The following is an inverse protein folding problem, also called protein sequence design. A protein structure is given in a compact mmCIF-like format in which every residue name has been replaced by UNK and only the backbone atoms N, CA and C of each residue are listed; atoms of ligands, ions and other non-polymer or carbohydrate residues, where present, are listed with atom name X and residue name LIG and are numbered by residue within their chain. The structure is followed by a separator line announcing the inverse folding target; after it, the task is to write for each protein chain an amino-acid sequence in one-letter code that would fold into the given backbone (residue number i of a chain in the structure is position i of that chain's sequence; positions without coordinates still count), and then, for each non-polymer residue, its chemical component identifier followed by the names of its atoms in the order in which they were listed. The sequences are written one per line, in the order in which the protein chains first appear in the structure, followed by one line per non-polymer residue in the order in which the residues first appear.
data_IF_466357236846
#
_entry.id   IF_466357236846
#
_cell.length_a   1.000
_cell.length_b   1.000
_cell.length_c   1.000
_cell.angle_alpha   90.00
_cell.angle_beta   90.00
_cell.angle_gamma   90.00
#
_symmetry.space_group_name_H-M   'P 1'
#
loop_
_entity.id
_entity.type
_entity.pdbx_description
1 polymer ?
#
# COMPACT_ATOMS: atom_id res chain seq x y z
N UNK A 1 61.90 -31.59 31.05
CA UNK A 1 60.11 -31.98 30.72
C UNK A 1 59.47 -30.76 30.67
N UNK A 2 59.19 -30.28 29.26
CA UNK A 2 58.32 -29.15 29.33
C UNK A 2 57.96 -28.94 27.45
N UNK A 3 56.85 -29.55 26.91
CA UNK A 3 56.51 -29.95 25.72
C UNK A 3 55.48 -28.41 26.23
N UNK A 4 55.90 -27.54 25.41
CA UNK A 4 55.08 -26.51 24.66
C UNK A 4 54.18 -27.18 24.03
N UNK A 5 52.78 -27.44 24.11
CA UNK A 5 51.71 -26.97 23.40
C UNK A 5 51.58 -25.58 22.68
N UNK A 6 52.12 -25.76 21.47
CA UNK A 6 51.59 -24.55 20.26
C UNK A 6 49.81 -25.40 19.83
N UNK A 7 49.06 -24.63 20.98
CA UNK A 7 47.38 -24.49 20.39
C UNK A 7 47.45 -23.36 19.63
N UNK A 8 47.91 -23.71 18.20
CA UNK A 8 47.75 -23.02 17.10
C UNK A 8 46.07 -23.38 16.45
N UNK A 9 45.35 -22.92 17.68
CA UNK A 9 43.75 -22.96 16.52
C UNK A 9 43.74 -21.82 15.03
N UNK A 10 45.00 -22.46 14.27
CA UNK A 10 43.79 -22.33 13.02
C UNK A 10 42.45 -21.73 12.71
N UNK A 11 42.31 -20.38 13.36
CA UNK A 11 40.83 -19.30 12.83
C UNK A 11 40.73 -19.71 11.32
N UNK A 12 40.56 -20.72 10.44
CA UNK A 12 40.22 -21.14 9.09
C UNK A 12 39.02 -20.21 8.77
N UNK A 13 39.31 -19.13 8.20
CA UNK A 13 38.28 -18.31 7.12
C UNK A 13 37.62 -19.43 6.36
N UNK A 14 36.74 -19.99 7.27
CA UNK A 14 35.97 -20.89 6.04
C UNK A 14 35.08 -20.29 5.59
N UNK A 15 35.04 -18.79 5.68
CA UNK A 15 33.66 -17.96 4.85
C UNK A 15 34.25 -17.42 3.83
N UNK A 16 35.24 -16.85 3.91
CA UNK A 16 36.32 -16.84 2.39
C UNK A 16 36.35 -18.14 1.27
N UNK A 17 36.24 -19.19 1.87
CA UNK A 17 36.14 -20.21 0.91
C UNK A 17 34.89 -20.70 0.42
N UNK A 18 33.60 -19.93 0.81
CA UNK A 18 32.61 -19.94 0.20
C UNK A 18 32.27 -19.18 -1.32
N UNK A 19 31.87 -20.20 -2.36
CA UNK A 19 31.31 -19.74 -3.53
C UNK A 19 30.52 -18.42 -3.66
N UNK A 20 31.00 -17.72 -4.58
CA UNK A 20 30.29 -16.03 -4.72
C UNK A 20 28.56 -16.59 -4.60
N UNK A 21 28.17 -17.11 -5.44
CA UNK A 21 26.62 -17.55 -5.20
C UNK A 21 26.36 -17.78 -3.68
N UNK A 22 26.67 -18.23 -2.72
CA UNK A 22 26.47 -18.50 -1.28
C UNK A 22 26.86 -17.04 -0.65
N UNK A 23 27.89 -16.33 -0.81
CA UNK A 23 28.07 -15.32 0.02
C UNK A 23 27.17 -13.89 -0.89
N UNK A 24 26.29 -13.86 -1.65
CA UNK A 24 25.30 -13.49 -2.33
C UNK A 24 24.11 -13.69 -1.62
N UNK A 25 23.83 -15.54 -1.46
CA UNK A 25 22.87 -15.18 -0.87
C UNK A 25 22.42 -15.29 0.77
N UNK A 26 24.04 -15.00 1.17
CA UNK A 26 24.41 -14.74 2.86
C UNK A 26 23.77 -13.20 2.94
N UNK A 27 24.45 -12.05 2.26
CA UNK A 27 24.31 -10.75 1.64
C UNK A 27 22.93 -10.29 1.24
N UNK A 28 22.42 -11.20 0.50
CA UNK A 28 20.77 -10.65 0.25
C UNK A 28 19.91 -11.03 1.55
N UNK A 29 20.54 -11.36 3.17
CA UNK A 29 19.50 -11.65 3.76
C UNK A 29 19.98 -10.79 4.75
N UNK A 30 20.97 -9.87 4.17
CA UNK A 30 21.43 -8.41 5.19
C UNK A 30 19.95 -7.49 4.62
N UNK A 31 20.64 -6.25 5.82
CA UNK A 31 20.29 -4.77 5.20
C UNK A 31 21.22 -4.31 4.52
N UNK A 32 20.93 -3.31 3.46
CA UNK A 32 21.75 -3.07 1.94
C UNK A 32 22.87 -2.09 2.76
N UNK A 33 22.74 -1.59 3.88
CA UNK A 33 23.56 -0.96 4.52
C UNK A 33 24.51 -1.81 5.11
N UNK A 34 24.65 -2.74 5.95
CA UNK A 34 25.51 -4.47 6.34
C UNK A 34 25.95 -4.61 5.30
N UNK A 35 25.42 -4.96 4.41
CA UNK A 35 25.82 -5.81 2.89
C UNK A 35 27.40 -5.01 2.39
N UNK A 36 26.69 -3.47 1.93
CA UNK A 36 27.43 -2.65 1.47
C UNK A 36 28.87 -2.54 2.76
N UNK A 37 28.70 -2.27 3.92
CA UNK A 37 29.93 -2.62 4.71
C UNK A 37 30.41 -3.41 5.20
N UNK A 38 30.25 -4.86 4.26
CA UNK A 38 31.17 -5.90 4.19
C UNK A 38 31.93 -5.79 3.45
N UNK A 39 32.00 -4.55 2.62
CA UNK A 39 32.81 -4.41 1.32
C UNK A 39 34.56 -4.08 1.91
N UNK A 40 34.93 -3.57 3.39
CA UNK A 40 36.02 -3.05 3.62
C UNK A 40 36.60 -4.68 4.43
N UNK A 41 35.59 -5.80 4.25
CA UNK A 41 36.60 -7.12 4.40
C UNK A 41 37.36 -7.54 3.76
N UNK A 42 37.28 -7.48 2.20
CA UNK A 42 38.29 -7.71 1.18
C UNK A 42 37.53 -7.08 -0.43
N UNK A 43 39.28 -7.32 -1.47
CA UNK A 43 38.74 -6.64 -3.23
C UNK A 43 37.36 -7.39 -3.16
N UNK A 44 37.30 -8.88 -2.69
CA UNK A 44 35.93 -9.80 -3.66
C UNK A 44 34.64 -9.77 -2.79
N UNK A 45 34.56 -9.38 -1.51
CA UNK A 45 33.66 -8.48 -0.79
C UNK A 45 32.88 -7.24 -1.14
N UNK A 46 33.71 -6.38 -2.01
CA UNK A 46 33.75 -4.87 -2.11
C UNK A 46 32.98 -5.25 -3.53
N UNK A 47 33.19 -5.74 -4.26
CA UNK A 47 32.32 -6.67 -5.71
C UNK A 47 30.83 -6.96 -5.10
N UNK A 48 31.14 -8.13 -4.85
CA UNK A 48 29.79 -8.84 -4.24
C UNK A 48 28.41 -8.40 -4.27
N UNK A 49 28.67 -6.96 -3.08
CA UNK A 49 27.13 -6.11 -2.55
C UNK A 49 26.49 -5.54 -3.91
N UNK A 50 27.42 -5.03 -5.29
CA UNK A 50 27.04 -4.95 -6.12
C UNK A 50 26.04 -5.50 -7.12
N UNK A 51 25.90 -6.61 -6.80
CA UNK A 51 25.32 -7.33 -7.61
C UNK A 51 24.12 -8.17 -6.81
N UNK A 52 23.82 -7.66 -6.08
CA UNK A 52 22.66 -7.68 -5.01
C UNK A 52 21.15 -7.16 -6.27
N UNK A 53 19.79 -7.98 -5.96
CA UNK A 53 18.96 -7.52 -6.98
C UNK A 53 18.11 -6.48 -6.37
N UNK A 54 18.20 -6.99 -4.74
CA UNK A 54 17.26 -5.60 -3.63
C UNK A 54 17.76 -4.73 -3.10
N UNK A 55 17.80 -3.89 -3.50
CA UNK A 55 18.15 -2.73 -2.52
C UNK A 55 16.92 -1.70 -1.61
N UNK A 56 17.64 -1.59 -0.22
CA UNK A 56 16.91 -0.87 0.62
C UNK A 56 17.39 0.51 0.82
N UNK A 57 17.32 1.38 0.73
CA UNK A 57 18.35 2.34 1.17
C UNK A 57 17.15 3.43 2.71
N UNK A 58 17.70 3.53 3.73
CA UNK A 58 16.84 4.17 4.62
C UNK A 58 17.50 5.12 5.49
N UNK A 59 17.00 6.59 5.35
CA UNK A 59 17.91 7.86 5.69
C UNK A 59 17.98 7.81 7.61
N UNK A 60 16.86 6.96 8.25
CA UNK A 60 16.71 7.24 9.29
C UNK A 60 17.56 6.01 10.49
N UNK A 61 18.34 5.49 9.19
CA UNK A 61 19.29 3.97 9.57
C UNK A 61 20.83 4.74 9.92
N UNK A 62 20.84 5.90 10.47
CA UNK A 62 21.95 7.17 11.01
C UNK A 62 22.33 6.55 12.03
N UNK A 63 22.36 5.62 12.75
CA UNK A 63 22.89 5.10 14.45
C UNK A 63 23.88 6.16 15.10
N UNK A 64 24.60 7.18 14.27
CA UNK A 64 25.64 8.18 14.84
C UNK A 64 25.70 9.11 15.12
N UNK A 65 24.04 9.90 14.86
CA UNK A 65 23.42 11.22 15.47
C UNK A 65 22.31 11.14 15.20
N UNK A 66 21.79 11.59 16.34
CA UNK A 66 20.19 12.11 17.03
C UNK A 66 20.74 13.86 16.97
N UNK A 67 21.41 14.26 15.69
CA UNK A 67 22.10 15.69 15.57
C UNK A 67 20.79 16.19 14.34
N UNK A 68 19.86 17.00 14.27
CA UNK A 68 19.07 17.79 13.12
C UNK A 68 20.36 18.26 12.18
N UNK A 69 21.30 18.29 12.11
CA UNK A 69 22.04 18.80 11.29
C UNK A 69 22.88 18.06 10.16
N UNK A 70 22.44 16.54 10.23
CA UNK A 70 22.77 15.90 8.84
C UNK A 70 22.13 16.14 7.61
N UNK A 71 23.35 17.16 6.72
CA UNK A 71 22.78 17.03 5.42
C UNK A 71 21.75 15.86 4.42
N UNK A 72 20.51 16.27 4.37
CA UNK A 72 20.22 15.31 3.36
C UNK A 72 20.92 14.98 2.32
N UNK A 73 21.92 15.87 1.85
CA UNK A 73 22.67 15.96 0.51
C UNK A 73 23.70 14.51 0.67
N UNK A 74 23.87 13.96 1.68
CA UNK A 74 25.21 13.06 1.74
C UNK A 74 24.36 11.73 1.50
N UNK A 75 22.84 11.52 2.26
CA UNK A 75 21.96 10.37 1.91
C UNK A 75 21.92 10.72 0.36
N UNK A 76 21.41 11.22 -0.36
CA UNK A 76 21.39 11.85 -1.79
C UNK A 76 22.67 11.17 -2.72
N UNK A 77 23.96 11.43 -2.12
CA UNK A 77 25.35 10.82 -2.73
C UNK A 77 25.32 9.63 -2.94
N UNK A 78 24.95 9.13 -1.32
CA UNK A 78 25.47 7.66 -1.22
C UNK A 78 24.50 6.55 -1.89
N UNK A 79 23.30 6.95 -2.19
CA UNK A 79 22.19 6.19 -2.65
C UNK A 79 22.80 6.17 -3.93
N UNK A 80 23.50 7.64 -4.82
CA UNK A 80 23.98 8.26 -6.04
C UNK A 80 24.61 6.88 -6.13
N UNK A 81 25.74 7.31 -5.71
CA UNK A 81 26.98 6.59 -5.59
C UNK A 81 26.82 5.13 -5.82
N UNK A 82 25.85 4.33 -4.90
CA UNK A 82 25.35 2.71 -4.86
C UNK A 82 24.73 2.48 -5.93
N UNK A 83 23.71 3.45 -6.30
CA UNK A 83 23.20 2.42 -7.55
C UNK A 83 23.96 2.83 -8.78
N UNK A 84 25.12 3.59 -8.86
CA UNK A 84 26.00 4.03 -9.74
C UNK A 84 26.78 2.81 -10.15
N UNK A 85 27.21 2.34 -8.76
CA UNK A 85 28.25 0.67 -8.65
C UNK A 85 27.45 -0.22 -8.88
N UNK A 86 26.42 -0.04 -8.94
CA UNK A 86 25.35 -1.38 -9.07
C UNK A 86 25.60 -2.31 -10.55
N UNK A 87 25.81 -3.31 -10.47
CA UNK A 87 25.94 -4.66 -11.41
C UNK A 87 25.28 -5.71 -11.93
N UNK A 88 24.07 -5.92 -10.96
CA UNK A 88 23.03 -6.93 -11.00
C UNK A 88 22.47 -6.59 -12.60
N UNK A 89 22.13 -7.54 -13.35
CA UNK A 89 21.32 -7.91 -14.55
C UNK A 89 20.61 -6.88 -14.69
N UNK A 90 19.50 -7.15 -13.36
CA UNK A 90 18.11 -6.26 -13.32
C UNK A 90 17.77 -5.96 -12.06
N UNK A 91 17.70 -4.91 -11.60
CA UNK A 91 17.43 -3.98 -9.96
C UNK A 91 15.92 -4.64 -9.65
N UNK A 92 16.13 -6.30 -9.09
CA UNK A 92 14.13 -6.83 -9.50
C UNK A 92 13.91 -5.54 -8.15
N UNK A 93 14.19 -4.60 -7.13
CA UNK A 93 12.75 -3.96 -5.93
C UNK A 93 14.82 -3.03 -5.81
N UNK A 94 13.71 -1.59 -6.00
CA UNK A 94 14.62 -0.69 -5.44
C UNK A 94 13.44 0.21 -4.11
N UNK A 95 13.85 0.42 -2.72
CA UNK A 95 13.16 0.80 -1.70
C UNK A 95 13.91 1.90 -1.02
N UNK A 96 13.59 3.39 -1.36
CA UNK A 96 14.13 4.44 -0.89
C UNK A 96 13.21 5.01 0.35
N UNK A 97 13.87 5.48 1.22
CA UNK A 97 12.98 5.81 2.61
C UNK A 97 13.73 7.44 2.64
N UNK A 98 13.38 8.23 2.63
CA UNK A 98 14.19 10.00 2.54
C UNK A 98 13.45 10.71 3.22
N UNK A 99 13.74 11.65 3.59
CA UNK A 99 13.03 13.19 4.09
C UNK A 99 12.39 13.90 2.91
N UNK A 100 11.40 14.40 3.84
CA UNK A 100 10.34 14.89 2.94
C UNK A 100 11.12 16.42 2.08
N UNK A 101 11.91 17.04 2.22
CA UNK A 101 13.29 18.05 2.34
C UNK A 101 13.68 17.67 1.15
N UNK A 102 13.88 16.09 0.73
CA UNK A 102 14.66 15.44 -0.34
C UNK A 102 14.73 16.67 -1.91
N UNK A 103 15.57 17.14 -2.03
CA UNK A 103 15.50 18.02 -3.64
C UNK A 103 14.94 16.96 -4.31
N UNK A 104 13.79 17.09 -5.34
CA UNK A 104 13.13 16.68 -6.26
C UNK A 104 14.01 16.02 -7.45
N UNK A 105 15.08 16.56 -7.91
CA UNK A 105 16.27 16.49 -8.47
C UNK A 105 16.70 15.02 -8.24
N UNK A 106 17.06 14.97 -6.79
CA UNK A 106 17.37 13.71 -6.57
C UNK A 106 16.50 12.51 -7.03
N UNK A 107 15.64 12.68 -6.00
CA UNK A 107 14.36 11.30 -6.32
C UNK A 107 14.17 11.28 -7.62
N UNK A 108 14.09 12.24 -8.85
CA UNK A 108 14.42 11.96 -10.32
C UNK A 108 15.18 11.41 -10.77
N UNK A 109 16.27 11.69 -10.18
CA UNK A 109 17.75 10.96 -10.83
C UNK A 109 17.46 9.26 -9.58
N UNK A 110 17.61 8.66 -8.86
CA UNK A 110 17.18 7.72 -8.49
C UNK A 110 16.02 6.74 -9.30
N UNK A 111 14.86 7.54 -9.60
CA UNK A 111 13.53 6.98 -10.28
C UNK A 111 14.31 6.92 -11.75
N UNK A 112 15.00 7.36 -12.44
CA UNK A 112 15.16 7.35 -13.66
C UNK A 112 16.72 6.64 -13.89
N UNK A 113 16.84 6.20 -12.45
CA UNK A 113 18.24 4.79 -12.42
C UNK A 113 17.71 3.98 -12.24
N UNK A 114 16.78 3.74 -11.40
CA UNK A 114 15.98 2.28 -11.51
C UNK A 114 15.07 1.91 -12.71
N UNK A 115 14.61 2.45 -13.22
CA UNK A 115 13.95 2.43 -14.63
C UNK A 115 14.93 1.84 -15.47
N UNK A 116 15.98 2.94 -15.92
CA UNK A 116 16.95 2.35 -16.82
C UNK A 116 17.35 1.23 -16.25
N UNK A 117 17.42 0.23 -14.94
CA UNK A 117 18.21 -0.76 -14.74
C UNK A 117 16.83 -1.70 -15.11
N UNK A 118 15.58 -1.81 -15.49
CA UNK A 118 14.60 -2.42 -15.61
C UNK A 118 13.75 -3.08 -14.17
N UNK A 119 13.70 -1.70 -13.40
CA UNK A 119 13.27 -2.36 -11.95
C UNK A 119 11.59 -2.62 -11.99
N UNK A 120 11.55 -3.70 -10.93
CA UNK A 120 10.09 -4.32 -10.80
C UNK A 120 9.31 -3.54 -9.76
N UNK A 121 9.82 -3.19 -8.77
CA UNK A 121 9.47 -2.93 -7.77
C UNK A 121 10.19 -1.57 -7.46
N UNK A 122 8.99 -0.57 -7.14
CA UNK A 122 9.64 0.67 -6.57
C UNK A 122 8.71 1.26 -5.12
N UNK A 123 8.99 1.35 -4.34
CA UNK A 123 8.92 1.99 -2.88
C UNK A 123 9.70 3.32 -2.85
N UNK A 124 9.00 4.33 -2.57
CA UNK A 124 9.25 5.53 -2.24
C UNK A 124 8.55 6.05 -0.96
N UNK A 125 9.52 6.48 0.61
CA UNK A 125 8.70 6.67 1.29
C UNK A 125 9.53 7.83 2.14
N UNK A 126 8.40 9.00 1.98
CA UNK A 126 8.88 10.39 2.49
C UNK A 126 8.43 10.33 3.59
N UNK A 127 8.93 10.57 4.77
CA UNK A 127 8.80 10.39 5.66
C UNK A 127 8.70 12.12 6.43
N UNK A 128 7.21 12.63 7.13
CA UNK A 128 6.78 13.72 7.58
C UNK A 128 7.97 14.64 8.52
N UNK A 129 8.45 15.81 7.86
CA UNK A 129 8.87 16.78 8.69
C UNK A 129 7.90 18.12 8.58
N UNK A 130 7.47 18.89 9.35
CA UNK A 130 6.65 19.92 9.42
C UNK A 130 6.36 20.39 7.87
N UNK A 131 5.18 20.20 7.33
CA UNK A 131 4.15 20.66 6.12
C UNK A 131 5.58 21.18 4.88
N UNK A 132 6.50 20.12 4.74
CA UNK A 132 7.51 19.87 3.62
C UNK A 132 7.20 18.46 2.44
N UNK A 133 6.88 18.62 1.49
CA UNK A 133 6.82 17.54 0.22
C UNK A 133 7.69 17.60 -0.92
N UNK A 134 8.00 16.49 -1.13
CA UNK A 134 8.44 16.08 -2.47
C UNK A 134 7.74 16.16 -3.80
N UNK A 135 7.55 16.99 -4.75
CA UNK A 135 6.98 16.74 -5.97
C UNK A 135 7.67 15.76 -7.14
N UNK A 136 6.75 14.86 -7.12
CA UNK A 136 7.61 13.72 -8.17
C UNK A 136 7.55 14.30 -9.58
N UNK A 137 8.77 14.04 -10.38
CA UNK A 137 9.13 14.52 -11.94
C UNK A 137 8.51 13.24 -12.54
N UNK A 138 6.70 14.03 -12.99
CA UNK A 138 6.28 13.12 -14.00
C UNK A 138 6.77 12.70 -15.35
N UNK A 139 7.25 13.45 -15.84
CA UNK A 139 7.73 13.19 -17.14
C UNK A 139 8.78 12.02 -17.21
N UNK A 140 9.21 11.27 -15.82
CA UNK A 140 9.76 9.66 -15.74
C UNK A 140 8.65 8.84 -16.06
N UNK A 141 7.46 8.80 -15.69
CA UNK A 141 6.51 7.75 -15.80
C UNK A 141 5.75 7.96 -17.02
N UNK A 142 6.32 8.57 -17.68
CA UNK A 142 5.91 8.75 -19.06
C UNK A 142 6.04 7.19 -20.26
N UNK A 143 7.29 6.33 -19.50
CA UNK A 143 7.15 5.23 -20.35
C UNK A 143 8.33 4.25 -19.58
N UNK A 144 7.81 3.29 -18.94
CA UNK A 144 8.43 2.35 -17.98
C UNK A 144 7.57 1.07 -18.14
N UNK A 145 8.06 0.07 -18.57
CA UNK A 145 7.42 -1.35 -19.37
C UNK A 145 7.75 -2.71 -18.10
N UNK A 146 8.66 -2.18 -17.34
CA UNK A 146 9.02 -3.19 -16.55
C UNK A 146 8.81 -3.31 -15.00
N UNK A 147 7.85 -2.09 -14.33
CA UNK A 147 7.68 -1.73 -13.05
C UNK A 147 6.15 -2.50 -13.08
N UNK A 148 6.41 -3.58 -11.99
CA UNK A 148 4.71 -4.44 -12.07
C UNK A 148 4.14 -3.92 -9.92
N UNK A 149 5.07 -3.35 -9.54
CA UNK A 149 4.90 -2.20 -8.05
C UNK A 149 5.05 -1.24 -7.81
N UNK A 150 4.60 -0.24 -7.84
CA UNK A 150 4.54 0.76 -7.10
C UNK A 150 3.84 1.24 -5.97
N UNK A 151 4.74 1.21 -4.83
CA UNK A 151 4.40 2.00 -3.50
C UNK A 151 5.19 3.38 -3.35
N UNK A 152 3.88 4.31 -3.43
CA UNK A 152 4.60 5.97 -2.70
C UNK A 152 3.47 6.06 -1.70
N UNK A 153 4.42 6.48 -0.76
CA UNK A 153 4.01 6.85 0.89
C UNK A 153 4.60 8.26 1.41
N UNK A 154 3.72 9.06 1.73
CA UNK A 154 3.47 10.08 2.80
C UNK A 154 4.84 11.38 2.01
N UNK A 155 4.19 12.55 2.45
CA UNK A 155 4.86 13.93 1.82
C UNK A 155 5.14 13.74 0.39
N UNK A 156 4.54 13.21 -0.21
CA UNK A 156 4.43 12.85 -1.92
C UNK A 156 3.48 13.88 -2.64
N UNK A 157 4.05 14.72 -3.54
CA UNK A 157 2.56 15.57 -4.36
C UNK A 157 3.09 14.67 -6.12
N UNK A 158 1.71 14.57 -6.48
CA UNK A 158 2.00 13.54 -7.79
C UNK A 158 1.24 14.87 -8.24
N UNK A 159 1.84 15.41 -9.11
CA UNK A 159 1.31 16.38 -10.12
C UNK A 159 1.86 15.55 -11.74
N UNK A 160 0.84 15.27 -12.39
CA UNK A 160 0.63 14.41 -13.97
C UNK A 160 -0.14 15.65 -14.58
N UNK A 161 0.80 16.46 -15.17
CA UNK A 161 -0.32 17.00 -16.37
C UNK A 161 -0.76 16.34 -17.65
N UNK A 162 -0.24 14.57 -17.91
CA UNK A 162 -0.50 14.03 -19.05
C UNK A 162 -0.41 12.77 -18.28
N UNK A 163 -1.14 11.67 -19.18
CA UNK A 163 -1.26 10.52 -18.32
C UNK A 163 0.43 9.98 -18.82
N UNK A 164 0.43 8.94 -17.94
CA UNK A 164 1.49 8.33 -17.38
C UNK A 164 1.51 7.08 -18.64
N UNK A 165 2.52 6.15 -18.18
CA UNK A 165 2.86 4.93 -19.67
C UNK A 165 3.23 3.67 -18.36
N UNK A 166 2.67 3.40 -17.68
CA UNK A 166 3.29 2.31 -17.05
C UNK A 166 2.53 0.83 -17.17
N UNK A 167 2.53 0.30 -18.46
CA UNK A 167 2.09 -0.72 -19.08
C UNK A 167 1.96 -1.71 -18.65
N UNK A 168 2.99 -2.40 -17.24
CA UNK A 168 3.43 -3.33 -16.44
C UNK A 168 2.89 -3.33 -15.21
N UNK A 169 2.13 -2.27 -14.66
CA UNK A 169 2.06 -2.37 -13.03
C UNK A 169 0.29 -2.91 -13.11
N UNK A 170 0.72 -3.45 -12.33
CA UNK A 170 0.12 -4.36 -11.39
C UNK A 170 -0.19 -4.25 -10.06
N UNK A 171 0.44 -3.73 -9.17
CA UNK A 171 -0.01 -2.91 -8.01
C UNK A 171 0.30 -1.73 -7.99
N UNK A 172 -0.65 -0.59 -7.24
CA UNK A 172 -0.35 0.69 -6.76
C UNK A 172 -0.87 0.74 -5.52
N UNK A 173 0.32 1.36 -4.81
CA UNK A 173 -0.35 1.34 -2.96
C UNK A 173 0.38 3.25 -2.77
N UNK A 174 -0.89 3.84 -2.98
CA UNK A 174 -0.75 5.36 -2.92
C UNK A 174 -1.20 5.53 -0.70
N UNK A 175 -0.40 6.00 0.00
CA UNK A 175 -0.34 6.46 1.18
C UNK A 175 -0.29 7.60 1.46
N UNK A 176 -0.98 8.47 2.09
CA UNK A 176 -0.48 9.57 2.50
C UNK A 176 -0.16 10.34 0.88
N UNK A 177 -0.62 10.33 0.14
CA UNK A 177 0.16 10.84 -1.12
C UNK A 177 -0.62 12.25 -1.58
N UNK A 178 -0.56 13.07 -1.94
CA UNK A 178 -1.36 14.34 -2.15
C UNK A 178 -1.24 14.68 -3.78
N UNK A 179 -2.23 14.73 -4.59
CA UNK A 179 -2.38 15.33 -6.14
C UNK A 179 -2.36 16.50 -6.43
N UNK A 180 -2.25 17.27 -7.12
CA UNK A 180 -2.54 18.40 -7.28
C UNK A 180 -3.71 19.01 -7.69
N UNK A 181 -4.14 17.86 -8.18
CA UNK A 181 -5.77 18.03 -9.30
C UNK A 181 -6.64 16.34 -9.45
N UNK A 182 -7.99 16.86 -9.42
CA UNK A 182 -8.68 15.72 -10.22
C UNK A 182 -7.61 15.06 -11.23
N UNK A 183 -7.26 15.70 -12.38
CA UNK A 183 -6.60 15.19 -13.59
C UNK A 183 -5.50 14.74 -13.26
N UNK A 184 -4.48 14.47 -12.36
CA UNK A 184 -3.55 13.92 -11.69
C UNK A 184 -3.37 12.45 -11.53
N UNK A 185 -4.62 12.30 -10.78
CA UNK A 185 -5.53 10.98 -9.78
C UNK A 185 -5.82 10.34 -11.27
N UNK A 186 -6.61 10.92 -12.46
CA UNK A 186 -7.33 10.49 -13.95
C UNK A 186 -5.72 10.11 -14.86
N UNK A 187 -4.97 10.79 -14.81
CA UNK A 187 -3.69 10.66 -15.74
C UNK A 187 -3.08 9.54 -14.91
N UNK A 188 -2.88 9.23 -13.44
CA UNK A 188 -1.86 8.62 -13.20
C UNK A 188 -2.65 6.75 -13.55
N UNK A 189 -4.16 6.82 -12.94
CA UNK A 189 -4.75 5.50 -13.10
C UNK A 189 -5.45 5.00 -14.26
N UNK A 190 -5.08 5.78 -15.42
CA UNK A 190 -5.43 5.89 -16.91
C UNK A 190 -4.49 5.12 -17.46
N UNK A 191 -3.39 5.62 -17.35
CA UNK A 191 -1.90 5.00 -17.76
C UNK A 191 -1.60 3.60 -17.47
N UNK A 192 -1.78 3.26 -16.43
CA UNK A 192 -1.76 1.81 -15.79
C UNK A 192 -3.01 0.97 -16.46
N UNK A 193 -2.54 0.29 -17.68
CA UNK A 193 -3.74 -0.45 -17.90
C UNK A 193 -3.70 -1.72 -17.80
N UNK A 194 -2.80 -2.41 -17.01
CA UNK A 194 -2.60 -3.81 -16.64
C UNK A 194 -3.09 -3.55 -14.86
N UNK A 195 -3.21 -2.69 -14.10
CA UNK A 195 -3.56 -2.16 -12.82
C UNK A 195 -4.55 -3.46 -12.26
N UNK A 196 -4.24 -4.38 -11.13
CA UNK A 196 -5.05 -5.43 -10.97
C UNK A 196 -5.46 -4.94 -9.32
N UNK A 197 -4.64 -4.45 -8.56
CA UNK A 197 -4.66 -4.02 -7.00
C UNK A 197 -4.21 -2.75 -6.76
N UNK A 198 -5.41 -2.14 -6.34
CA UNK A 198 -5.34 -0.63 -6.16
C UNK A 198 -5.67 -0.40 -4.12
N UNK A 199 -4.18 0.04 -3.53
CA UNK A 199 -5.08 0.91 -2.63
C UNK A 199 -4.33 2.27 -1.95
N UNK A 200 -5.14 2.88 -1.54
CA UNK A 200 -5.29 4.39 -1.01
C UNK A 200 -5.56 4.17 0.23
N UNK A 201 -4.76 5.26 0.58
CA UNK A 201 -4.86 5.38 2.26
C UNK A 201 -4.98 7.13 2.33
N UNK A 202 -5.63 7.52 2.93
CA UNK A 202 -5.68 9.20 2.95
C UNK A 202 -6.26 9.32 4.61
N UNK A 203 -5.58 10.36 5.32
CA UNK A 203 -5.44 10.83 6.45
C UNK A 203 -5.75 12.54 6.74
N UNK A 204 -5.50 12.92 5.84
CA UNK A 204 -5.44 14.42 6.05
C UNK A 204 -6.86 15.50 5.24
N UNK A 205 -7.10 16.14 4.95
CA UNK A 205 -8.07 17.04 4.32
C UNK A 205 -7.73 16.79 2.44
N UNK A 206 -9.06 16.79 2.20
CA UNK A 206 -9.33 16.35 0.52
C UNK A 206 -8.36 17.50 -0.09
N UNK A 207 -7.01 16.98 -0.35
CA UNK A 207 -6.18 17.49 -1.83
C UNK A 207 -7.55 17.85 -3.00
N UNK A 208 -7.97 16.52 -3.35
CA UNK A 208 -9.32 17.02 -4.62
C UNK A 208 -10.24 16.30 -4.34
N UNK A 209 -11.23 17.18 -4.11
CA UNK A 209 -12.56 17.04 -4.65
C UNK A 209 -13.36 15.89 -4.86
N UNK A 210 -12.98 15.44 -5.94
CA UNK A 210 -13.19 13.82 -6.48
C UNK A 210 -12.35 13.09 -6.81
N UNK A 211 -12.44 12.10 -5.81
CA UNK A 211 -11.02 10.91 -6.34
C UNK A 211 -11.80 9.79 -7.54
N UNK A 212 -11.03 9.88 -8.61
CA UNK A 212 -12.16 9.31 -9.93
C UNK A 212 -11.18 7.96 -9.97
N UNK A 213 -11.82 7.10 -9.50
CA UNK A 213 -10.98 5.64 -9.77
C UNK A 213 -11.63 4.96 -11.07
N UNK A 214 -11.01 5.14 -12.13
CA UNK A 214 -11.27 4.63 -13.75
C UNK A 214 -10.00 3.93 -14.34
N UNK A 215 -9.96 2.32 -13.88
CA UNK A 215 -9.53 1.58 -14.49
C UNK A 215 -10.25 0.31 -14.53
N UNK A 216 -10.13 -0.21 -15.82
CA UNK A 216 -10.68 -1.89 -16.24
C UNK A 216 -10.36 -3.34 -16.35
N UNK A 217 -9.13 -3.09 -15.65
CA UNK A 217 -8.31 -3.95 -14.97
C UNK A 217 -8.56 -4.28 -13.75
N UNK A 218 -8.96 -3.02 -12.80
CA UNK A 218 -8.93 -3.71 -11.36
C UNK A 218 -9.56 -4.95 -10.77
N UNK A 219 -8.84 -5.64 -10.21
CA UNK A 219 -9.81 -6.51 -9.27
C UNK A 219 -9.88 -6.11 -7.52
N UNK A 220 -9.08 -5.89 -7.56
CA UNK A 220 -8.80 -5.28 -5.83
C UNK A 220 -8.90 -4.12 -5.76
N UNK A 221 -9.10 -3.21 -4.60
CA UNK A 221 -9.65 -1.65 -4.47
C UNK A 221 -9.90 -1.96 -3.05
N UNK A 222 -8.72 -1.23 -2.69
CA UNK A 222 -8.96 -0.84 -0.86
C UNK A 222 -8.87 0.43 -0.98
N UNK A 223 -9.65 1.40 0.07
CA UNK A 223 -9.95 3.13 0.45
C UNK A 223 -9.41 2.87 1.57
N UNK A 224 -8.41 3.72 2.19
CA UNK A 224 -9.22 3.55 3.63
C UNK A 224 -8.53 5.36 4.21
N UNK A 225 -10.39 5.85 4.41
CA UNK A 225 -9.74 7.52 4.10
C UNK A 225 -10.33 7.65 5.76
N UNK A 226 -9.32 7.91 6.99
CA UNK A 226 -9.42 8.55 8.09
C UNK A 226 -9.18 9.77 8.21
N UNK A 227 -10.13 10.59 7.72
CA UNK A 227 -9.96 12.20 8.13
C UNK A 227 -10.42 12.57 9.58
N UNK A 228 -9.27 13.75 9.94
CA UNK A 228 -9.44 13.78 11.10
C UNK A 228 -10.46 14.87 11.77
N UNK A 229 -11.40 14.35 12.79
CA UNK A 229 -12.50 15.50 13.11
C UNK A 229 -12.58 16.81 12.99
N UNK A 230 -13.03 17.37 12.09
CA UNK A 230 -13.50 19.22 11.88
C UNK A 230 -12.77 19.29 10.80
N UNK A 231 -12.55 18.61 10.09
CA UNK A 231 -11.63 18.49 8.26
C UNK A 231 -13.26 18.41 7.59
N UNK A 232 -14.02 19.73 7.47
CA UNK A 232 -14.98 20.03 6.41
C UNK A 232 -14.21 20.10 5.19
N UNK A 233 -14.77 18.69 4.42
CA UNK A 233 -13.86 18.86 3.24
C UNK A 233 -15.11 17.89 2.06
N UNK A 234 -16.04 18.54 1.39
CA UNK A 234 -16.97 17.90 -0.03
C UNK A 234 -15.81 16.86 -0.67
N UNK A 235 -15.18 16.10 0.14
CA UNK A 235 -14.64 14.79 -0.78
C UNK A 235 -15.86 13.90 -1.49
N UNK A 236 -15.16 13.60 -3.03
CA UNK A 236 -16.45 12.64 -3.48
C UNK A 236 -15.25 11.38 -4.27
N UNK A 237 -15.93 10.30 -4.13
CA UNK A 237 -14.99 9.09 -4.94
C UNK A 237 -16.15 8.77 -5.88
N UNK A 238 -15.29 8.36 -7.20
CA UNK A 238 -15.91 7.89 -8.00
C UNK A 238 -15.45 6.73 -8.54
N UNK A 239 -16.26 5.67 -8.81
CA UNK A 239 -15.35 4.07 -9.17
C UNK A 239 -16.05 3.38 -9.84
N UNK A 240 -15.25 3.38 -11.30
CA UNK A 240 -15.48 2.68 -12.47
C UNK A 240 -14.19 1.95 -12.73
N UNK A 241 -14.49 0.64 -12.07
CA UNK A 241 -13.75 -0.49 -12.05
C UNK A 241 -14.88 -1.98 -12.63
N UNK A 242 -15.35 -1.68 -14.00
CA UNK A 242 -15.92 -3.38 -14.45
C UNK A 242 -15.40 -4.81 -13.83
N UNK A 243 -14.20 -5.06 -13.96
CA UNK A 243 -13.51 -6.43 -13.55
C UNK A 243 -13.10 -6.74 -11.65
N UNK A 244 -13.81 -5.16 -10.70
CA UNK A 244 -13.75 -5.39 -9.59
C UNK A 244 -14.01 -6.57 -8.93
N UNK A 245 -13.52 -7.79 -8.06
CA UNK A 245 -14.03 -8.57 -7.56
C UNK A 245 -13.83 -8.48 -5.61
N UNK A 246 -12.85 -7.56 -5.31
CA UNK A 246 -12.69 -7.16 -4.21
C UNK A 246 -12.62 -6.02 -3.94
N UNK A 247 -13.68 -5.32 -2.82
CA UNK A 247 -13.76 -4.15 -2.33
C UNK A 247 -13.73 -4.03 -0.89
N UNK A 248 -12.65 -3.13 -0.30
CA UNK A 248 -12.58 -2.68 0.87
C UNK A 248 -12.29 -1.32 0.80
N UNK A 249 -13.58 -0.88 1.89
CA UNK A 249 -13.58 0.74 2.16
C UNK A 249 -13.80 0.93 3.79
N UNK A 250 -12.74 1.65 4.28
CA UNK A 250 -12.49 2.17 5.33
C UNK A 250 -12.72 3.53 5.78
N UNK A 251 -13.33 4.11 7.06
CA UNK A 251 -13.08 4.98 7.24
C UNK A 251 -13.93 6.17 6.42
N UNK A 252 -14.44 6.20 5.67
CA UNK A 252 -14.78 7.46 4.87
C UNK A 252 -16.15 7.67 4.74
N UNK A 253 -15.56 9.01 6.03
CA UNK A 253 -16.91 9.59 7.01
C UNK A 253 -16.92 11.25 6.30
N UNK A 254 -17.99 11.92 6.29
CA UNK A 254 -18.98 13.24 6.04
C UNK A 254 -18.20 13.30 4.75
N UNK A 255 -18.38 12.87 3.61
CA UNK A 255 -18.03 13.17 2.64
C UNK A 255 -19.42 13.38 1.19
N UNK A 256 -19.34 13.91 0.51
CA UNK A 256 -20.59 14.26 -0.75
C UNK A 256 -21.23 13.29 -1.51
N UNK A 257 -20.12 12.43 -1.84
CA UNK A 257 -20.69 10.94 -2.84
C UNK A 257 -19.33 10.27 -2.81
N UNK A 258 -19.93 8.86 -2.65
CA UNK A 258 -19.39 7.67 -2.89
C UNK A 258 -19.93 6.48 -4.49
N UNK A 259 -19.65 6.70 -5.15
CA UNK A 259 -20.43 6.47 -6.59
C UNK A 259 -19.66 5.26 -6.98
N UNK A 260 -20.48 4.14 -7.20
CA UNK A 260 -19.71 2.89 -7.71
C UNK A 260 -20.58 2.14 -8.19
N UNK A 261 -20.01 1.86 -9.30
CA UNK A 261 -20.90 1.67 -10.68
C UNK A 261 -21.77 0.47 -10.38
N UNK A 262 -22.62 -0.01 -10.89
CA UNK A 262 -23.65 -0.78 -10.41
C UNK A 262 -23.61 -2.04 -11.11
N UNK A 263 -22.83 -2.56 -12.25
CA UNK A 263 -22.33 -3.82 -12.94
C UNK A 263 -21.10 -4.52 -12.50
N UNK A 264 -21.51 -4.11 -11.09
CA UNK A 264 -19.67 -5.27 -10.88
C UNK A 264 -20.45 -6.43 -10.46
N UNK A 265 -19.53 -7.57 -10.49
CA UNK A 265 -19.84 -9.09 -9.80
C UNK A 265 -18.33 -8.62 -8.83
N UNK A 266 -19.02 -9.01 -8.02
CA UNK A 266 -17.98 -8.46 -6.30
C UNK A 266 -18.27 -9.93 -5.81
N UNK A 267 -17.12 -10.16 -5.24
CA UNK A 267 -16.65 -11.65 -4.49
C UNK A 267 -16.85 -11.54 -3.32
N UNK A 268 -16.07 -10.54 -3.05
CA UNK A 268 -16.17 -10.13 -1.51
C UNK A 268 -16.11 -8.89 -1.25
N UNK A 269 -16.86 -8.21 -0.66
CA UNK A 269 -16.81 -6.44 -0.45
C UNK A 269 -16.61 -6.59 1.60
N UNK A 270 -16.07 -5.10 1.81
CA UNK A 270 -16.00 -5.06 3.20
C UNK A 270 -16.20 -3.19 3.16
N UNK A 271 -17.02 -2.88 4.10
CA UNK A 271 -17.80 -1.77 4.68
C UNK A 271 -17.93 -1.61 5.93
N UNK A 272 -16.97 -0.41 6.12
CA UNK A 272 -16.22 -0.47 7.80
C UNK A 272 -16.02 1.03 8.25
N UNK A 273 -16.79 1.79 9.32
CA UNK A 273 -16.24 3.04 9.65
C UNK A 273 -16.96 4.14 8.35
N UNK A 274 -18.57 3.72 7.67
CA UNK A 274 -18.58 4.89 6.37
C UNK A 274 -20.09 5.43 6.75
N UNK A 275 -20.12 7.00 7.03
CA UNK A 275 -20.60 7.40 7.63
C UNK A 275 -21.02 9.06 6.88
N UNK A 276 -22.43 9.47 6.96
CA UNK A 276 -22.29 10.82 6.20
C UNK A 276 -22.24 11.41 4.86
N UNK A 277 -22.67 9.85 4.71
CA UNK A 277 -22.75 10.41 2.88
C UNK A 277 -24.21 10.70 2.52
N UNK A 278 -24.34 11.85 1.83
CA UNK A 278 -25.33 12.70 1.36
C UNK A 278 -26.45 12.64 0.05
N UNK A 279 -25.39 12.06 -0.92
CA UNK A 279 -26.39 11.90 -2.18
C UNK A 279 -26.42 10.24 -2.54
N UNK A 280 -25.88 9.41 -2.09
CA UNK A 280 -25.84 8.05 -3.02
C UNK A 280 -26.37 6.90 -2.09
N UNK A 281 -26.43 5.71 -2.22
CA UNK A 281 -26.54 4.07 -1.45
C UNK A 281 -25.71 3.48 -1.83
N UNK A 282 -24.24 3.20 -1.43
CA UNK A 282 -23.31 2.64 -1.69
C UNK A 282 -23.73 0.77 -1.28
N UNK A 283 -24.97 0.70 -0.51
CA UNK A 283 -25.71 -0.65 -0.52
C UNK A 283 -26.60 -1.26 -2.10
N UNK A 284 -26.80 -0.68 -2.77
CA UNK A 284 -27.12 -0.48 -3.94
C UNK A 284 -26.04 -1.23 -5.14
N UNK A 285 -24.88 -0.78 -4.85
CA UNK A 285 -23.69 -1.39 -5.82
C UNK A 285 -23.32 -2.86 -5.12
N UNK A 286 -23.19 -2.89 -4.23
CA UNK A 286 -22.76 -4.28 -3.47
C UNK A 286 -23.79 -5.69 -3.26
N UNK A 287 -24.91 -5.56 -4.43
CA UNK A 287 -25.99 -6.40 -4.30
C UNK A 287 -25.82 -7.51 -4.62
N UNK A 288 -24.47 -7.73 -5.79
CA UNK A 288 -24.41 -8.84 -6.33
C UNK A 288 -22.80 -9.29 -5.08
N UNK A 289 -22.40 -8.89 -4.39
CA UNK A 289 -21.26 -9.74 -3.50
C UNK A 289 -22.11 -11.15 -3.42
N UNK A 290 -20.78 -11.93 -2.93
CA UNK A 290 -20.95 -13.05 -2.72
C UNK A 290 -20.51 -13.25 -0.75
N UNK A 291 -20.22 -12.39 -0.83
CA UNK A 291 -19.39 -12.26 1.02
C UNK A 291 -19.43 -10.83 0.99
N UNK A 292 -20.71 -10.12 2.16
CA UNK A 292 -20.85 -8.94 2.72
C UNK A 292 -20.42 -8.79 4.13
N UNK A 293 -19.15 -7.94 4.47
CA UNK A 293 -19.07 -7.81 5.76
C UNK A 293 -18.92 -6.43 5.97
N UNK A 294 -20.27 -5.71 6.65
CA UNK A 294 -20.84 -4.23 7.28
C UNK A 294 -20.17 -4.57 9.00
N UNK A 295 -19.33 -3.09 9.21
CA UNK A 295 -19.04 -3.05 9.93
C UNK A 295 -19.52 -1.28 10.43
N UNK A 296 -20.80 -1.10 10.06
CA UNK A 296 -21.46 0.21 10.31
C UNK A 296 -22.44 0.65 11.37
N UNK A 297 -22.56 1.71 11.46
CA UNK A 297 -24.23 1.86 12.63
C UNK A 297 -25.28 1.66 11.26
N UNK A 298 -26.52 1.48 12.23
CA UNK A 298 -27.41 1.24 11.26
C UNK A 298 -28.34 2.41 10.43
N UNK A 299 -28.26 3.41 11.44
CA UNK A 299 -29.16 4.38 11.12
C UNK A 299 -28.29 5.57 10.26
N UNK A 300 -27.20 4.86 9.44
CA UNK A 300 -26.86 5.81 8.39
C UNK A 300 -26.91 5.11 7.04
N UNK A 301 -27.40 4.08 6.78
CA UNK A 301 -27.57 3.03 5.59
C UNK A 301 -29.18 3.24 5.48
N UNK A 302 -29.29 3.91 4.01
CA UNK A 302 -30.14 4.02 3.33
C UNK A 302 -30.55 2.48 2.61
N UNK A 303 -31.20 1.54 3.34
CA UNK A 303 -31.13 0.07 2.38
C UNK A 303 -32.16 -0.29 1.01
N UNK A 304 -31.85 -0.28 0.06
CA UNK A 304 -32.65 -0.55 -1.37
C UNK A 304 -33.67 -1.28 -1.07
N UNK A 305 -34.65 -0.96 -1.90
CA UNK A 305 -35.97 -1.65 -1.92
C UNK A 305 -36.08 -2.68 -2.64
N UNK A 306 -36.32 -4.02 -2.37
CA UNK A 306 -36.61 -5.22 -3.79
C UNK A 306 -35.46 -6.32 -2.89
N UNK A 307 -35.61 -7.60 -3.65
CA UNK A 307 -34.73 -8.53 -3.89
C UNK A 307 -33.70 -8.09 -4.24
N UNK A 308 -32.46 -8.01 -3.22
CA UNK A 308 -30.88 -7.48 -2.66
C UNK A 308 -30.51 -8.58 -2.86
N UNK A 309 -29.11 -9.00 -3.15
CA UNK A 309 -28.30 -10.09 -2.28
C UNK A 309 -28.97 -11.55 -2.58
N UNK A 310 -29.24 -11.73 -3.47
CA UNK A 310 -29.59 -13.12 -4.80
C UNK A 310 -28.46 -14.05 -4.72
N UNK A 311 -27.10 -12.99 -4.29
CA UNK A 311 -25.62 -14.10 -4.57
C UNK A 311 -25.14 -14.36 -3.48
N UNK A 312 -25.80 -13.61 -2.11
CA UNK A 312 -24.69 -13.40 -0.92
C UNK A 312 -25.10 -14.93 -0.27
N UNK A 313 -23.71 -15.54 0.09
CA UNK A 313 -23.38 -16.68 0.67
C UNK A 313 -22.88 -16.43 2.18
N UNK A 314 -22.50 -15.45 2.49
CA UNK A 314 -21.73 -15.22 3.83
C UNK A 314 -21.96 -13.74 4.02
N UNK A 315 -22.32 -13.23 5.43
CA UNK A 315 -22.71 -12.25 5.63
C UNK A 315 -22.07 -11.86 7.52
N UNK A 316 -21.46 -10.82 7.25
CA UNK A 316 -20.51 -10.63 8.43
C UNK A 316 -20.89 -9.37 8.76
N UNK A 317 -21.59 -9.39 10.34
CA UNK A 317 -22.03 -7.91 10.30
C UNK A 317 -21.22 -7.47 11.96
N UNK A 318 -21.26 -6.02 12.64
CA UNK A 318 -21.20 -5.78 13.93
C UNK A 318 -22.69 -5.62 14.35
N UNK A 319 -22.99 -6.14 15.40
CA UNK A 319 -24.61 -6.13 15.79
C UNK A 319 -24.13 -4.99 17.39
N UNK A 320 -23.43 -4.61 17.58
CA UNK A 320 -23.41 -3.26 18.81
C UNK A 320 -24.77 -2.45 18.72
N UNK A 321 -25.53 -2.00 18.28
CA UNK A 321 -27.24 -1.48 17.71
C UNK A 321 -27.81 -2.18 17.64
N UNK A 322 -28.92 -1.50 18.09
CA UNK A 322 -30.27 -2.66 18.30
C UNK A 322 -30.87 -2.67 16.74
N UNK A 323 -30.78 -1.31 16.02
CA UNK A 323 -31.09 -0.82 14.63
C UNK A 323 -30.75 -2.24 13.91
N UNK A 324 -29.38 -3.01 14.31
CA UNK A 324 -28.97 -3.84 13.30
C UNK A 324 -30.10 -4.83 12.86
N UNK A 325 -30.89 -5.40 14.17
CA UNK A 325 -32.09 -6.17 14.09
C UNK A 325 -32.80 -6.11 12.79
N UNK A 326 -33.64 -4.87 12.73
CA UNK A 326 -34.54 -4.59 11.72
C UNK A 326 -33.65 -4.83 10.03
N UNK A 327 -32.52 -4.14 10.19
CA UNK A 327 -31.69 -4.60 9.18
C UNK A 327 -31.05 -5.95 9.03
N UNK A 328 -31.15 -6.26 9.31
CA UNK A 328 -30.78 -8.31 9.43
C UNK A 328 -31.96 -8.61 8.78
N UNK A 329 -32.93 -8.46 9.56
CA UNK A 329 -34.35 -9.19 9.29
C UNK A 329 -34.67 -9.01 7.36
N UNK A 330 -33.82 -7.83 7.44
CA UNK A 330 -34.46 -7.29 6.04
C UNK A 330 -33.32 -7.82 4.73
N UNK A 331 -32.42 -8.16 5.22
CA UNK A 331 -31.02 -8.49 4.60
C UNK A 331 -31.48 -10.17 4.54
N UNK A 332 -32.13 -11.19 5.22
CA UNK A 332 -31.93 -12.37 5.49
C UNK A 332 -33.27 -13.03 4.46
N UNK A 333 -34.20 -12.07 4.40
CA UNK A 333 -35.45 -12.19 3.65
C UNK A 333 -34.93 -12.19 2.02
N UNK A 334 -33.76 -10.74 1.65
CA UNK A 334 -33.63 -10.83 0.38
C UNK A 334 -32.09 -11.59 0.10
N UNK A 335 -31.74 -12.50 1.01
CA UNK A 335 -30.55 -13.97 0.64
C UNK A 335 -31.18 -15.05 0.54
N UNK A 336 -31.28 -15.58 -0.70
CA UNK A 336 -32.13 -17.05 -0.22
C UNK A 336 -30.45 -17.86 -0.75
N UNK A 337 -29.54 -17.67 -0.50
CA UNK A 337 -28.47 -18.26 -0.81
C UNK A 337 -27.36 -18.10 0.43
N UNK A 338 -28.70 -17.74 1.24
CA UNK A 338 -27.53 -17.68 2.40
C UNK A 338 -26.80 -19.21 2.95
N UNK A 339 -25.45 -19.07 3.65
CA UNK A 339 -25.21 -20.14 4.33
C UNK A 339 -24.47 -19.67 5.58
N UNK A 340 -23.99 -18.73 5.53
CA UNK A 340 -22.99 -18.77 6.54
C UNK A 340 -23.38 -16.64 7.61
N UNK A 341 -23.60 -16.96 8.63
CA UNK A 341 -24.23 -15.07 8.96
C UNK A 341 -22.80 -15.33 10.25
N UNK A 342 -22.24 -14.40 10.40
CA UNK A 342 -21.48 -14.40 11.85
C UNK A 342 -21.47 -12.98 11.38
N UNK A 343 -21.99 -12.89 13.41
CA UNK A 343 -22.59 -12.01 13.99
C UNK A 343 -21.31 -11.26 15.17
N UNK A 344 -20.96 -10.26 15.02
CA UNK A 344 -19.72 -9.83 15.97
C UNK A 344 -20.18 -8.52 16.89
N UNK A 345 -19.89 -8.83 18.27
CA UNK A 345 -20.25 -8.21 19.12
C UNK A 345 -18.82 -7.49 19.70
N UNK A 346 -18.76 -6.02 19.23
CA UNK A 346 -17.54 -5.36 19.53
C UNK A 346 -16.89 -5.16 21.20
N UNK A 347 -18.25 -5.73 21.67
CA UNK A 347 -18.07 -6.10 23.43
C UNK A 347 -16.62 -6.40 23.61
N UNK A 348 -16.49 -8.07 22.67
CA UNK A 348 -15.27 -8.85 22.80
C UNK A 348 -13.16 -8.02 22.70
N UNK A 349 -13.73 -6.99 21.95
CA UNK A 349 -12.64 -6.15 22.01
C UNK A 349 -12.17 -5.14 23.39
N UNK A 350 -12.85 -5.31 24.33
CA UNK A 350 -12.40 -4.88 25.56
C UNK A 350 -12.48 -6.03 26.57
N UNK A 351 -12.53 -7.09 26.67
CA UNK A 351 -12.36 -8.19 27.61
C UNK A 351 -11.52 -9.50 27.11
N UNK A 352 -10.00 -8.96 27.43
CA UNK A 352 -9.33 -9.83 27.93
C UNK A 352 -9.81 -10.60 29.14
N UNK A 353 -10.59 -11.33 29.20
CA UNK A 353 -10.49 -12.84 30.68
C UNK A 353 -12.03 -13.42 30.31
N UNK A 354 -11.71 -14.89 30.03
CA UNK A 354 -12.70 -15.68 30.24
C UNK A 354 -13.83 -15.60 29.56
N UNK A 355 -14.41 -17.07 29.43
CA UNK A 355 -14.35 -17.95 27.86
C UNK A 355 -15.62 -17.74 26.76
N UNK A 356 -15.58 -17.89 25.59
CA UNK A 356 -16.54 -17.69 24.44
C UNK A 356 -17.78 -18.52 24.59
N UNK A 357 -18.62 -17.92 24.67
CA UNK A 357 -20.20 -18.81 24.35
C UNK A 357 -20.46 -18.45 22.49
N UNK A 358 -19.74 -19.85 22.06
CA UNK A 358 -20.08 -19.67 20.08
C UNK A 358 -21.43 -19.95 20.19
N UNK A 359 -22.42 -19.28 19.86
CA UNK A 359 -23.49 -19.82 19.14
C UNK A 359 -23.53 -20.03 17.52
N UNK A 360 -23.36 -21.17 17.25
CA UNK A 360 -23.09 -21.78 15.37
C UNK A 360 -24.72 -21.37 15.40
N UNK A 361 -25.47 -20.77 14.61
CA UNK A 361 -27.05 -21.01 14.41
C UNK A 361 -26.71 -21.35 13.24
N UNK A 362 -27.37 -22.72 13.01
CA UNK A 362 -26.92 -23.52 11.44
C UNK A 362 -28.38 -23.75 11.18
N UNK A 363 -28.96 -22.47 9.96
CA UNK A 363 -30.00 -22.49 9.56
C UNK A 363 -30.62 -23.88 8.94
#
# INVERSE_FOLDING_TARGET
MEQKFKTDAMNEDRISDLPDALLLHILSSLPTENAIATSVLSRRWRSLWTMLPKLKFDSNFNPVFDDDNIDPSVFSENVYKSLSLHKAPVLESLHLSFEGRTDSLHVGIWIATAFARGVRKLVLDSFYQEEQTVTLPSVLFSYNDSLEILKLKCAIDLDFPSRVCLKSLRKLYLDQVHFQDEESVCNLLCGCPSLQDLVVHRYSNADVATFTIASPSLQRLTIEDLRQEGGYGNGSYVINAPALKYLNINGVIDIESCLIDKALELVEAKISNVSGITNENIMESLTSAKRLILHLSPLEVKFPTGKIFDQLVCLELLTYEREWWNLLSIMLDSSPKLQILKLTDVSSFTSCLFPQLHFQVIC
#
